data_IF_837650665680
#
_entry.id   IF_837650665680
#
_cell.length_a   1.000
_cell.length_b   1.000
_cell.length_c   1.000
_cell.angle_alpha   90.00
_cell.angle_beta   90.00
_cell.angle_gamma   90.00
#
_symmetry.space_group_name_H-M   'P 1'
#
loop_
_entity.id
_entity.type
_entity.pdbx_description
1 polymer ?
#
# COMPACT_ATOMS: atom_id res chain seq x y z
N UNK A 1 31.31 -11.30 -2.88
CA UNK A 1 32.19 -10.23 -2.27
C UNK A 1 31.66 -10.39 -0.70
N UNK A 2 32.22 -10.46 0.02
CA UNK A 2 32.32 -10.72 1.45
C UNK A 2 31.33 -9.78 2.53
N UNK A 3 30.27 -10.11 3.30
CA UNK A 3 30.28 -9.20 3.83
C UNK A 3 30.55 -8.78 5.51
N UNK A 4 31.09 -7.88 5.36
CA UNK A 4 31.47 -7.50 6.62
C UNK A 4 30.52 -7.03 7.76
N UNK A 5 30.30 -8.04 8.63
CA UNK A 5 29.31 -8.02 9.64
C UNK A 5 29.75 -6.27 10.62
N UNK A 6 29.44 -5.47 10.38
CA UNK A 6 29.97 -4.36 11.23
C UNK A 6 29.66 -4.20 12.18
N UNK A 7 30.00 -4.48 13.70
CA UNK A 7 29.62 -4.03 15.00
C UNK A 7 28.80 -2.70 14.91
N UNK A 8 27.75 -2.46 15.94
CA UNK A 8 27.15 -1.05 16.33
C UNK A 8 28.05 -0.38 16.57
N UNK A 9 28.44 0.62 15.36
CA UNK A 9 29.37 1.71 16.36
C UNK A 9 28.79 2.37 17.80
N UNK A 10 29.69 2.49 18.33
CA UNK A 10 29.58 3.75 20.12
C UNK A 10 29.06 5.11 19.51
N UNK A 11 27.71 5.03 20.10
CA UNK A 11 27.47 6.20 20.01
C UNK A 11 28.01 7.49 19.98
N UNK A 12 29.16 8.15 19.28
CA UNK A 12 29.73 9.20 19.72
C UNK A 12 29.14 10.57 20.20
N UNK A 13 29.44 11.03 21.41
CA UNK A 13 28.52 12.42 21.38
C UNK A 13 29.34 13.61 20.84
N UNK A 14 28.52 14.38 20.30
CA UNK A 14 28.83 15.24 18.91
C UNK A 14 29.41 16.78 20.05
N UNK A 15 30.38 17.77 19.56
CA UNK A 15 31.06 18.48 19.93
C UNK A 15 29.90 20.16 19.96
N UNK A 16 30.14 20.82 20.75
CA UNK A 16 28.87 22.04 20.93
C UNK A 16 28.68 22.54 19.88
N UNK A 17 29.63 22.60 18.24
CA UNK A 17 29.75 23.49 17.43
C UNK A 17 28.37 22.75 16.65
N UNK A 18 28.88 20.79 16.21
CA UNK A 18 28.35 20.06 15.38
C UNK A 18 26.81 19.96 16.04
N UNK A 19 26.47 20.31 17.82
CA UNK A 19 24.80 20.36 17.92
C UNK A 19 24.35 21.77 17.31
N UNK A 20 24.77 22.87 17.23
CA UNK A 20 24.97 24.45 16.63
C UNK A 20 24.45 24.13 15.15
N UNK A 21 25.60 23.15 14.57
CA UNK A 21 25.13 23.21 13.49
C UNK A 21 24.36 22.17 12.67
N UNK A 22 24.05 20.72 13.32
CA UNK A 22 22.88 20.33 13.26
C UNK A 22 21.97 20.18 11.79
N UNK A 23 22.05 20.11 10.66
CA UNK A 23 20.93 20.68 9.72
C UNK A 23 20.05 19.90 9.64
N UNK A 24 18.86 19.83 9.43
CA UNK A 24 17.66 19.16 9.04
C UNK A 24 16.65 19.31 7.50
N UNK A 25 17.32 20.35 7.06
CA UNK A 25 16.63 20.98 5.59
C UNK A 25 16.78 20.42 4.46
N UNK A 26 18.07 19.46 4.58
CA UNK A 26 17.95 18.13 3.21
C UNK A 26 17.34 17.09 3.48
N UNK A 27 16.24 16.77 4.53
CA UNK A 27 15.47 16.06 5.07
C UNK A 27 13.68 16.75 4.61
N UNK A 28 13.93 18.02 4.88
CA UNK A 28 12.39 18.68 4.30
C UNK A 28 12.49 18.94 2.45
N UNK A 29 13.29 19.16 1.61
CA UNK A 29 14.30 19.21 0.68
C UNK A 29 13.81 17.93 -0.05
N UNK A 30 14.06 16.71 0.65
CA UNK A 30 14.07 15.38 0.05
C UNK A 30 12.35 15.09 -0.01
N UNK A 31 12.04 15.16 1.11
CA UNK A 31 10.01 15.12 1.33
C UNK A 31 9.64 16.02 0.18
N UNK A 32 9.81 17.56 -0.10
CA UNK A 32 9.16 17.98 -1.34
C UNK A 32 9.85 17.26 -2.46
N UNK A 33 10.50 17.10 -2.73
CA UNK A 33 11.42 16.46 -4.28
C UNK A 33 10.63 15.35 -4.38
N UNK A 34 10.33 13.88 -3.26
CA UNK A 34 9.86 13.11 -3.57
C UNK A 34 7.84 13.41 -3.41
N UNK A 35 7.47 14.65 -2.84
CA UNK A 35 6.30 14.68 -3.18
C UNK A 35 6.05 14.94 -4.83
N UNK A 36 6.79 15.78 -4.93
CA UNK A 36 6.33 16.81 -6.45
C UNK A 36 6.82 15.22 -7.43
N UNK A 37 7.63 14.48 -6.99
CA UNK A 37 8.05 13.18 -8.13
C UNK A 37 6.89 12.41 -8.35
N UNK A 38 5.78 12.23 -6.72
CA UNK A 38 4.84 11.24 -7.09
C UNK A 38 3.66 12.16 -8.05
N UNK A 39 3.57 13.40 -7.43
CA UNK A 39 2.64 14.27 -8.78
C UNK A 39 2.60 14.15 -10.05
N UNK A 40 3.71 14.45 -9.76
CA UNK A 40 3.96 14.78 -11.76
C UNK A 40 4.14 12.66 -12.15
N UNK A 41 4.26 11.77 -11.50
CA UNK A 41 4.02 10.79 -11.95
C UNK A 41 2.48 10.23 -11.86
N UNK A 42 1.76 10.45 -11.18
CA UNK A 42 0.13 10.46 -11.32
C UNK A 42 0.16 11.26 -12.40
N UNK A 43 0.50 12.39 -12.53
CA UNK A 43 -0.53 13.49 -13.93
C UNK A 43 0.07 12.86 -14.63
N UNK A 44 1.40 12.42 -15.06
CA UNK A 44 1.95 12.23 -16.37
C UNK A 44 0.85 10.58 -17.15
N UNK A 45 0.90 9.45 -16.35
CA UNK A 45 0.84 7.94 -16.46
C UNK A 45 -0.74 8.22 -16.44
N UNK A 46 -1.72 9.12 -15.71
CA UNK A 46 -2.86 9.73 -16.24
C UNK A 46 -3.29 10.29 -17.47
N UNK A 47 -2.38 11.25 -18.06
CA UNK A 47 -2.54 11.92 -19.00
C UNK A 47 -2.42 10.60 -20.55
N UNK A 48 -1.26 9.93 -20.34
CA UNK A 48 -1.07 8.69 -21.04
C UNK A 48 -2.57 7.87 -20.96
N UNK A 49 -2.75 7.57 -19.60
CA UNK A 49 -4.05 6.89 -19.86
C UNK A 49 -5.22 7.11 -20.81
N UNK A 50 -4.99 8.41 -20.40
CA UNK A 50 -6.37 9.28 -20.61
C UNK A 50 -6.50 9.34 -22.63
N UNK A 51 -5.16 9.63 -22.83
CA UNK A 51 -4.84 9.94 -24.46
C UNK A 51 -5.13 8.83 -24.95
N UNK A 52 -5.41 7.10 -24.92
CA UNK A 52 -4.84 6.17 -25.26
C UNK A 52 -6.10 5.67 -25.63
N UNK A 53 -7.10 6.09 -25.06
CA UNK A 53 -8.50 6.13 -25.54
C UNK A 53 -8.84 6.56 -27.52
N UNK A 54 -8.09 7.86 -27.23
CA UNK A 54 -8.58 8.88 -28.55
C UNK A 54 -6.83 9.21 -29.18
N UNK A 55 -6.00 8.46 -29.61
CA UNK A 55 -4.54 8.43 -30.26
C UNK A 55 -4.83 9.59 -31.22
N UNK A 56 -4.48 11.08 -30.82
CA UNK A 56 -4.62 12.28 -32.55
C UNK A 56 -5.58 12.44 -32.46
N UNK A 57 -6.73 12.42 -31.26
CA UNK A 57 -8.45 12.41 -31.33
C UNK A 57 -9.10 11.99 -31.51
N UNK A 58 -8.60 11.27 -32.28
CA UNK A 58 -9.67 10.23 -32.66
C UNK A 58 -9.77 8.48 -31.85
N UNK A 59 -11.19 8.21 -31.69
CA UNK A 59 -11.43 7.42 -31.38
C UNK A 59 -10.94 5.96 -31.52
N UNK A 60 -9.87 5.36 -30.69
CA UNK A 60 -9.20 3.91 -31.55
C UNK A 60 -10.13 3.05 -30.83
N UNK A 61 -10.31 1.96 -31.75
CA UNK A 61 -11.08 0.93 -31.43
C UNK A 61 -11.02 -0.22 -32.00
N UNK A 62 -11.26 -1.62 -31.40
CA UNK A 62 -10.53 -3.03 -31.55
C UNK A 62 -9.79 -3.23 -30.88
N UNK A 63 -9.41 -4.83 -30.87
CA UNK A 63 -8.76 -5.46 -29.96
C UNK A 63 -7.77 -4.78 -29.67
N UNK A 64 -7.08 -4.15 -30.73
CA UNK A 64 -5.38 -3.36 -30.20
C UNK A 64 -6.26 -2.35 -29.52
N UNK A 65 -6.34 -1.68 -29.73
CA UNK A 65 -6.92 -0.43 -28.85
C UNK A 65 -7.26 -0.82 -27.31
N UNK A 66 -7.79 -2.21 -26.66
CA UNK A 66 -8.81 -2.40 -26.05
C UNK A 66 -6.99 -3.18 -24.91
N UNK A 67 -6.06 -4.32 -26.07
CA UNK A 67 -4.98 -4.04 -25.49
C UNK A 67 -4.18 -3.05 -24.88
N UNK A 68 -3.93 -2.17 -25.72
CA UNK A 68 -2.83 -0.98 -25.16
C UNK A 68 -3.70 -0.21 -24.06
N UNK A 69 -4.85 -0.16 -24.18
CA UNK A 69 -6.07 0.50 -22.70
C UNK A 69 -5.28 -0.35 -21.64
N UNK A 70 -5.72 -1.63 -21.91
CA UNK A 70 -5.35 -2.33 -20.32
C UNK A 70 -3.42 -2.05 -19.73
N UNK A 71 -2.82 -2.40 -21.29
CA UNK A 71 -1.72 -1.97 -20.49
C UNK A 71 -1.27 -0.60 -19.96
N UNK A 72 -1.49 0.18 -20.48
CA UNK A 72 -1.41 1.55 -19.76
C UNK A 72 -2.28 1.79 -18.41
N UNK A 73 -3.24 1.31 -18.28
CA UNK A 73 -3.89 1.12 -16.59
C UNK A 73 -3.34 0.53 -16.02
N UNK A 74 -2.61 -0.20 -16.12
CA UNK A 74 -1.49 -1.29 -15.83
C UNK A 74 -0.42 -0.85 -14.98
N UNK A 75 -0.03 0.01 -16.00
CA UNK A 75 1.48 0.65 -15.83
C UNK A 75 1.01 2.16 -15.11
N UNK A 76 -0.09 2.54 -14.91
CA UNK A 76 -0.62 3.32 -14.66
C UNK A 76 -1.05 3.23 -12.92
N UNK A 77 -1.55 1.70 -12.55
CA UNK A 77 -1.62 1.44 -11.32
C UNK A 77 -0.41 1.27 -10.64
N UNK A 78 0.40 0.35 -11.08
CA UNK A 78 1.46 0.14 -10.58
C UNK A 78 2.71 1.24 -10.49
N UNK A 79 2.57 3.11 -11.54
CA UNK A 79 3.23 4.11 -11.19
C UNK A 79 2.76 4.46 -9.78
N UNK A 80 1.27 4.41 -9.90
CA UNK A 80 0.42 4.86 -8.49
C UNK A 80 0.95 4.97 -7.07
N UNK A 81 0.86 2.98 -7.18
CA UNK A 81 1.46 2.34 -5.73
C UNK A 81 3.47 2.62 -5.71
N UNK A 82 3.95 2.88 -6.58
CA UNK A 82 5.12 3.97 -6.62
C UNK A 82 5.33 5.60 -5.85
N UNK A 83 4.08 5.81 -6.35
CA UNK A 83 4.07 7.34 -5.93
C UNK A 83 3.45 7.46 -4.86
N UNK A 84 2.43 6.62 -4.32
CA UNK A 84 2.23 6.47 -2.73
C UNK A 84 3.14 6.24 -1.90
N UNK A 85 4.27 5.34 -2.12
CA UNK A 85 5.51 4.68 -1.36
C UNK A 85 6.48 6.37 -1.23
N UNK A 86 6.53 6.87 -2.59
CA UNK A 86 7.18 8.34 -2.73
C UNK A 86 6.76 9.16 -1.31
N UNK A 87 5.28 9.39 -1.32
CA UNK A 87 4.62 10.11 -0.39
C UNK A 87 4.78 10.09 0.95
N UNK A 88 4.99 8.24 1.27
CA UNK A 88 5.53 7.55 2.64
C UNK A 88 6.93 8.33 3.15
N UNK A 89 7.34 7.71 2.25
CA UNK A 89 9.19 8.63 1.78
C UNK A 89 9.20 9.80 2.51
N UNK A 90 8.40 10.63 1.79
CA UNK A 90 8.42 12.13 2.25
C UNK A 90 7.86 12.47 3.41
N UNK A 91 6.82 11.78 3.62
CA UNK A 91 6.18 11.96 5.19
C UNK A 91 7.10 11.15 6.74
N UNK A 92 7.84 10.32 6.04
CA UNK A 92 8.90 9.97 7.22
C UNK A 92 10.16 11.14 7.50
N UNK A 93 10.37 11.21 6.40
CA UNK A 93 11.57 12.72 6.36
C UNK A 93 10.98 13.77 7.07
N UNK A 94 9.95 14.59 7.08
CA UNK A 94 9.54 15.61 7.28
C UNK A 94 9.12 15.38 9.04
N UNK A 95 8.60 14.39 9.11
CA UNK A 95 8.69 14.26 10.87
C UNK A 95 9.99 13.62 11.75
N UNK A 96 10.84 12.70 10.82
CA UNK A 96 12.16 12.89 11.14
C UNK A 96 13.24 14.38 11.36
N UNK A 97 12.73 15.57 10.44
CA UNK A 97 13.50 16.57 10.32
C UNK A 97 12.44 17.23 11.74
N UNK A 98 11.64 17.12 11.97
CA UNK A 98 11.07 18.22 13.39
C UNK A 98 11.42 16.90 14.46
N UNK A 99 11.46 15.92 14.38
CA UNK A 99 11.99 15.22 15.47
C UNK A 99 13.75 15.65 15.51
N UNK A 100 14.48 15.42 14.67
CA UNK A 100 15.84 15.81 15.17
C UNK A 100 15.56 17.31 15.40
N UNK A 101 14.89 18.18 14.82
CA UNK A 101 14.72 20.22 15.62
C UNK A 101 14.36 19.94 16.54
N UNK A 102 13.95 19.31 16.88
CA UNK A 102 13.06 19.19 18.66
C UNK A 102 14.34 18.51 19.38
N UNK A 103 14.99 17.78 18.80
CA UNK A 103 16.27 17.01 20.04
C UNK A 103 17.49 18.11 20.20
N UNK A 104 17.72 18.83 18.82
CA UNK A 104 18.47 19.82 18.77
C UNK A 104 18.19 20.53 19.86
N UNK A 105 17.38 21.29 19.06
CA UNK A 105 16.46 22.25 20.53
C UNK A 105 16.87 22.14 21.87
N UNK A 106 16.30 20.84 22.35
CA UNK A 106 16.58 20.62 23.69
C UNK A 106 18.03 20.63 24.34
N UNK A 107 18.84 19.72 23.89
CA UNK A 107 20.35 19.80 23.94
C UNK A 107 20.65 21.23 23.67
N UNK A 108 20.60 21.95 23.02
CA UNK A 108 20.79 23.40 23.12
C UNK A 108 20.54 24.41 24.24
N UNK A 109 18.83 23.98 24.72
CA UNK A 109 17.94 24.79 25.56
C UNK A 109 19.22 24.47 27.20
N UNK A 110 19.51 23.06 26.91
CA UNK A 110 20.54 22.47 28.21
C UNK A 110 21.85 23.05 28.43
N UNK A 111 22.13 23.25 27.12
CA UNK A 111 23.21 24.02 27.55
C UNK A 111 23.21 25.75 27.99
N UNK A 112 22.06 26.43 27.31
CA UNK A 112 21.96 27.71 27.56
C UNK A 112 21.23 27.59 29.16
N UNK A 113 20.21 26.95 29.53
CA UNK A 113 20.44 26.64 30.88
C UNK A 113 21.60 27.08 31.57
N UNK A 114 22.49 25.70 31.69
CA UNK A 114 23.67 25.56 32.22
C UNK A 114 24.48 27.19 32.30
N UNK A 115 24.67 27.42 31.07
CA UNK A 115 24.75 29.04 30.66
C UNK A 115 24.61 30.10 31.76
N UNK A 116 23.22 30.16 31.55
CA UNK A 116 22.37 30.84 32.68
C UNK A 116 22.70 30.57 34.32
N UNK A 117 23.10 29.80 34.54
CA UNK A 117 23.27 29.12 35.93
C UNK A 117 24.34 29.20 36.22
N UNK A 118 25.81 29.96 35.17
CA UNK A 118 26.99 30.57 36.01
C UNK A 118 27.91 29.27 35.77
N UNK A 119 27.68 28.50 34.62
CA UNK A 119 28.55 27.53 34.18
C UNK A 119 28.67 27.81 33.13
N UNK A 120 30.50 27.35 32.79
CA UNK A 120 30.90 27.38 31.17
C UNK A 120 30.64 25.75 30.66
N UNK A 121 30.43 25.74 29.46
CA UNK A 121 30.07 24.88 28.64
C UNK A 121 31.14 24.46 27.57
N UNK A 122 32.33 23.77 27.62
CA UNK A 122 33.23 23.58 26.32
C UNK A 122 32.63 22.78 25.26
N UNK A 123 33.63 23.28 24.64
CA UNK A 123 33.35 22.45 22.88
C UNK A 123 32.97 20.63 23.34
N UNK A 124 33.81 20.16 24.35
CA UNK A 124 33.21 19.27 24.13
C UNK A 124 32.35 18.52 25.01
N UNK A 125 31.51 19.38 25.62
CA UNK A 125 30.24 19.69 26.48
C UNK A 125 31.00 19.68 28.07
N UNK A 126 31.77 19.30 28.49
CA UNK A 126 32.60 19.44 29.41
C UNK A 126 31.85 21.13 30.15
N UNK A 127 31.01 20.63 31.60
CA UNK A 127 30.56 21.57 32.60
C UNK A 127 31.72 22.62 33.52
N UNK A 128 32.52 23.82 33.51
CA UNK A 128 33.17 23.98 34.53
C UNK A 128 32.24 25.27 35.40
N UNK A 129 32.74 25.48 36.72
CA UNK A 129 31.71 26.82 37.53
C UNK A 129 32.36 27.57 36.73
N UNK A 130 31.79 28.78 36.31
CA UNK A 130 32.51 30.15 36.09
C UNK A 130 32.36 31.13 37.19
N UNK A 131 31.76 30.73 38.16
CA UNK A 131 32.27 31.53 39.47
C UNK A 131 33.33 31.87 40.01
N UNK A 132 34.24 32.97 40.04
CA UNK A 132 34.89 33.42 41.27
C UNK A 132 34.56 33.56 42.34
N UNK A 133 35.77 33.48 43.05
CA UNK A 133 36.09 32.82 44.60
C UNK A 133 34.77 32.62 45.72
N UNK A 134 34.90 31.23 45.76
CA UNK A 134 33.13 30.23 46.84
C UNK A 134 34.19 29.94 47.97
N UNK A 135 33.26 29.98 49.09
CA UNK A 135 33.58 28.66 50.24
C UNK A 135 33.68 28.06 50.05
N UNK A 136 34.48 26.91 50.61
CA UNK A 136 34.71 25.45 50.39
C UNK A 136 33.63 24.29 50.48
N UNK A 137 32.28 25.02 50.92
CA UNK A 137 31.22 24.40 51.02
C UNK A 137 30.18 24.20 49.78
N UNK A 138 30.11 25.92 49.33
CA UNK A 138 29.76 26.05 48.12
C UNK A 138 30.44 25.55 46.78
N UNK A 139 31.90 25.29 47.24
CA UNK A 139 32.60 24.26 45.56
C UNK A 139 31.82 23.04 45.64
N UNK A 140 32.08 22.53 46.62
CA UNK A 140 31.44 20.77 46.85
C UNK A 140 29.72 20.78 46.31
N UNK A 141 29.09 21.92 46.54
CA UNK A 141 27.84 21.94 45.81
C UNK A 141 27.89 22.39 44.70
N UNK A 142 28.28 23.06 43.96
CA UNK A 142 28.60 23.59 42.88
C UNK A 142 29.07 23.00 41.81
N UNK A 143 30.42 21.51 42.20
CA UNK A 143 30.97 20.37 41.83
C UNK A 143 29.86 19.40 41.06
N UNK A 144 28.94 19.18 42.57
CA UNK A 144 27.79 18.37 41.82
C UNK A 144 26.85 18.68 41.55
N UNK A 145 26.39 19.95 41.22
CA UNK A 145 25.33 20.42 40.18
C UNK A 145 26.04 20.68 38.77
N UNK A 146 27.46 20.30 38.72
CA UNK A 146 28.17 20.66 37.19
C UNK A 146 27.98 19.28 36.85
N UNK A 147 28.24 18.41 37.80
CA UNK A 147 28.66 16.82 37.50
C UNK A 147 26.75 16.40 37.22
N UNK A 148 25.53 16.97 37.34
CA UNK A 148 23.89 16.20 37.07
C UNK A 148 23.98 17.36 35.79
N UNK A 149 24.31 18.96 35.63
CA UNK A 149 24.42 19.48 34.36
C UNK A 149 24.87 18.69 33.24
N UNK A 150 26.63 18.14 33.33
CA UNK A 150 26.93 17.38 32.79
C UNK A 150 26.21 16.39 32.00
N UNK A 151 25.84 15.59 33.06
CA UNK A 151 25.11 14.26 32.29
C UNK A 151 23.51 14.63 31.85
N UNK A 152 23.15 15.76 32.49
CA UNK A 152 21.83 16.48 31.76
C UNK A 152 22.46 16.81 29.99
N UNK A 153 23.00 17.28 29.97
CA UNK A 153 24.11 17.65 28.36
C UNK A 153 24.21 16.60 27.58
N UNK A 154 24.81 15.67 28.47
CA UNK A 154 25.39 14.22 27.00
C UNK A 154 23.72 13.45 27.11
N UNK A 155 23.78 13.41 27.62
CA UNK A 155 21.88 12.84 27.62
C UNK A 155 21.09 13.64 26.33
N UNK A 156 20.58 14.60 26.68
CA UNK A 156 20.13 15.15 25.24
C UNK A 156 21.22 14.84 23.93
N UNK A 157 22.46 15.25 24.09
CA UNK A 157 23.85 15.18 22.78
C UNK A 157 23.28 14.08 22.12
N UNK A 158 23.17 12.65 23.29
CA UNK A 158 23.35 11.27 22.69
C UNK A 158 21.71 10.99 22.27
N UNK A 159 20.41 11.52 22.84
CA UNK A 159 19.25 11.27 21.76
C UNK A 159 19.47 11.99 20.67
N UNK A 160 19.58 13.05 20.22
CA UNK A 160 19.95 13.97 18.77
C UNK A 160 20.75 13.03 18.16
N UNK A 161 21.73 12.08 18.52
CA UNK A 161 22.52 11.12 17.34
C UNK A 161 21.67 10.09 17.48
N UNK A 162 21.06 9.46 18.60
CA UNK A 162 20.45 8.62 18.33
C UNK A 162 18.71 8.68 17.36
N UNK A 163 18.62 9.85 17.89
CA UNK A 163 17.04 10.28 16.50
C UNK A 163 17.66 10.35 14.97
N UNK A 164 18.77 10.44 14.80
CA UNK A 164 19.29 10.91 13.90
C UNK A 164 19.40 9.30 12.89
N UNK A 165 20.34 8.32 13.92
CA UNK A 165 20.14 7.37 13.12
C UNK A 165 19.05 6.71 12.87
N UNK A 166 17.65 6.55 13.98
CA UNK A 166 16.44 5.83 13.95
C UNK A 166 15.74 6.80 12.39
N UNK A 167 16.25 7.79 12.31
CA UNK A 167 15.59 8.63 11.19
C UNK A 167 16.22 7.98 9.70
N UNK A 168 17.50 8.20 9.92
CA UNK A 168 18.14 7.57 8.39
C UNK A 168 18.03 5.66 8.79
N UNK A 169 17.37 5.31 9.80
CA UNK A 169 17.70 3.44 9.47
C UNK A 169 15.77 3.49 9.30
N UNK A 170 14.94 4.13 9.39
CA UNK A 170 13.75 4.31 8.90
C UNK A 170 13.68 4.54 7.58
N UNK A 171 14.80 5.33 7.00
CA UNK A 171 14.44 5.79 5.44
C UNK A 171 15.41 4.90 4.49
N UNK A 172 16.42 4.36 5.09
CA UNK A 172 17.10 3.33 4.34
C UNK A 172 16.09 1.82 4.24
N UNK A 173 15.94 1.52 5.54
CA UNK A 173 14.92 0.41 5.11
C UNK A 173 13.63 0.87 3.89
N UNK A 174 12.87 2.00 3.90
CA UNK A 174 11.93 2.41 3.16
C UNK A 174 12.56 2.38 1.68
N UNK A 175 13.90 2.78 1.66
CA UNK A 175 14.29 2.81 0.13
C UNK A 175 15.35 1.75 -0.42
N UNK A 176 15.35 0.76 0.33
CA UNK A 176 15.61 -0.39 0.23
C UNK A 176 14.69 -1.26 -0.79
N UNK A 177 13.38 -1.39 -0.25
CA UNK A 177 11.82 -1.75 -0.93
C UNK A 177 11.67 -1.08 -2.67
N UNK A 178 12.63 -0.01 -3.13
CA UNK A 178 12.33 0.31 -4.01
C UNK A 178 12.85 -0.16 -5.73
N UNK A 179 14.28 -0.68 -5.05
CA UNK A 179 15.32 -1.78 -6.17
C UNK A 179 14.63 -2.29 -7.06
N UNK A 180 13.55 -2.92 -7.38
CA UNK A 180 13.08 -3.81 -7.89
C UNK A 180 11.57 -3.95 -9.00
N UNK A 181 11.28 -2.30 -9.24
CA UNK A 181 10.74 -1.95 -10.13
C UNK A 181 11.01 -2.27 -11.36
N UNK A 182 10.45 -3.31 -12.45
CA UNK A 182 10.62 -3.47 -13.60
C UNK A 182 9.41 -3.76 -14.27
N UNK A 183 8.81 -2.84 -15.44
CA UNK A 183 7.10 -3.14 -16.14
C UNK A 183 7.15 -4.27 -16.71
N UNK A 184 6.09 -4.95 -16.35
CA UNK A 184 6.59 -6.05 -17.13
C UNK A 184 6.43 -6.05 -18.55
N UNK A 185 7.31 -6.83 -19.34
CA UNK A 185 6.87 -6.73 -21.00
C UNK A 185 5.63 -7.53 -21.75
N UNK A 186 4.68 -7.06 -22.14
CA UNK A 186 3.92 -7.84 -22.26
C UNK A 186 4.10 -9.38 -23.34
N UNK A 187 3.27 -10.22 -23.11
CA UNK A 187 3.29 -11.79 -23.58
C UNK A 187 2.99 -11.66 -25.44
N UNK A 188 3.79 -13.14 -25.91
CA UNK A 188 3.12 -12.79 -26.76
C UNK A 188 1.77 -13.99 -27.23
N UNK A 189 1.25 -13.33 -27.90
CA UNK A 189 -0.43 -14.18 -28.48
C UNK A 189 -0.06 -15.69 -28.86
N UNK A 190 -1.07 -16.18 -28.11
CA UNK A 190 -1.30 -17.77 -27.83
C UNK A 190 -2.92 -18.23 -28.16
N UNK A 191 -2.97 -19.81 -28.76
CA UNK A 191 -4.29 -19.46 -28.60
C UNK A 191 -5.38 -20.33 -27.43
N UNK A 192 -6.78 -20.15 -27.72
CA UNK A 192 -7.26 -21.00 -26.58
C UNK A 192 -7.42 -21.98 -25.33
N UNK A 193 -7.22 -22.13 -24.38
CA UNK A 193 -6.85 -22.57 -23.26
C UNK A 193 -7.83 -24.03 -23.12
N UNK A 194 -7.36 -25.11 -22.54
CA UNK A 194 -7.80 -26.10 -22.31
C UNK A 194 -8.50 -25.29 -20.59
N UNK A 195 -9.25 -26.88 -20.13
CA UNK A 195 -9.65 -26.39 -18.36
C UNK A 195 -8.17 -26.35 -17.69
N UNK A 196 -8.84 -25.21 -16.38
CA UNK A 196 -7.97 -24.70 -15.71
C UNK A 196 -7.64 -25.19 -14.66
N UNK A 197 -6.29 -25.53 -13.96
CA UNK A 197 -5.36 -25.12 -13.13
C UNK A 197 -4.49 -23.75 -13.48
N UNK A 198 -4.63 -22.92 -12.60
CA UNK A 198 -3.95 -21.52 -13.06
C UNK A 198 -2.17 -21.60 -13.36
N UNK A 199 -1.64 -21.42 -14.53
CA UNK A 199 -2.10 -19.98 -15.50
C UNK A 199 -1.76 -20.28 -16.57
N UNK A 200 -2.62 -19.47 -17.66
CA UNK A 200 -2.42 -18.15 -17.81
C UNK A 200 -4.25 -17.85 -17.53
N UNK A 201 -5.07 -17.70 -16.92
CA UNK A 201 -6.52 -16.61 -17.21
C UNK A 201 -5.43 -14.98 -16.49
N UNK A 202 -6.15 -14.12 -17.93
CA UNK A 202 -5.82 -12.88 -17.50
C UNK A 202 -7.02 -12.07 -16.76
N UNK A 203 -6.91 -11.81 -15.85
CA UNK A 203 -8.28 -11.03 -15.11
C UNK A 203 -8.90 -9.86 -15.88
N UNK A 204 -10.01 -9.53 -16.24
CA UNK A 204 -10.40 -8.71 -16.88
C UNK A 204 -10.63 -7.35 -16.16
N UNK A 205 -10.48 -5.90 -16.57
CA UNK A 205 -11.03 -5.17 -15.98
C UNK A 205 -12.58 -4.43 -15.96
N UNK A 206 -13.01 -4.15 -14.80
CA UNK A 206 -14.36 -4.39 -14.91
C UNK A 206 -14.98 -2.54 -15.39
N UNK A 207 -15.89 -2.55 -16.02
CA UNK A 207 -16.71 -1.56 -16.91
C UNK A 207 -16.81 -0.41 -15.52
N UNK A 208 -16.28 0.80 -15.87
CA UNK A 208 -16.51 1.99 -14.68
C UNK A 208 -18.03 2.10 -14.77
N UNK A 209 -18.75 1.87 -13.23
CA UNK A 209 -19.86 2.69 -12.99
C UNK A 209 -20.09 4.03 -12.02
N UNK A 210 -20.87 4.48 -12.28
CA UNK A 210 -21.15 5.90 -11.52
C UNK A 210 -20.96 5.38 -9.57
N UNK A 211 -20.54 5.87 -8.38
CA UNK A 211 -20.49 6.17 -7.35
C UNK A 211 -21.88 6.46 -6.87
N UNK A 212 -22.05 5.54 -5.64
CA UNK A 212 -23.50 5.51 -4.51
C UNK A 212 -24.54 5.41 -5.77
N UNK A 213 -24.79 4.65 -6.31
CA UNK A 213 -25.97 4.39 -7.55
C UNK A 213 -26.47 5.25 -8.35
N UNK A 214 -25.86 6.07 -8.79
CA UNK A 214 -26.63 7.02 -9.27
C UNK A 214 -26.33 7.03 -11.02
N UNK A 215 -25.67 6.50 -11.32
CA UNK A 215 -25.59 5.81 -12.86
C UNK A 215 -26.63 4.95 -13.41
N UNK A 216 -26.28 4.80 -14.66
CA UNK A 216 -27.34 3.80 -15.35
C UNK A 216 -26.96 2.35 -14.66
N UNK A 217 -28.07 1.61 -14.11
CA UNK A 217 -28.28 0.21 -13.84
C UNK A 217 -28.01 -0.57 -14.99
N UNK A 218 -28.37 -0.46 -15.76
CA UNK A 218 -27.76 -1.58 -16.43
C UNK A 218 -27.02 -1.70 -17.77
N UNK A 219 -26.09 -0.86 -16.98
CA UNK A 219 -24.61 -0.23 -17.97
C UNK A 219 -23.60 -1.95 -17.64
N UNK A 220 -23.11 -2.50 -18.80
CA UNK A 220 -22.43 -3.37 -18.33
C UNK A 220 -20.79 -2.97 -17.54
N UNK A 221 -20.58 -3.82 -16.79
CA UNK A 221 -19.40 -4.14 -16.42
C UNK A 221 -18.63 -5.21 -16.65
N UNK A 222 -18.57 -6.62 -16.59
CA UNK A 222 -18.16 -7.53 -17.05
C UNK A 222 -19.25 -8.45 -17.17
N UNK A 223 -18.71 -9.34 -18.62
CA UNK A 223 -19.64 -10.23 -19.09
C UNK A 223 -18.02 -11.95 -18.16
N UNK A 224 -19.24 -12.81 -18.11
CA UNK A 224 -18.50 -13.80 -17.54
C UNK A 224 -18.77 -15.25 -18.20
N UNK A 225 -18.32 -15.97 -18.89
CA UNK A 225 -18.51 -17.25 -19.32
C UNK A 225 -18.90 -17.96 -18.23
N UNK A 226 -19.99 -18.85 -18.31
CA UNK A 226 -20.75 -19.18 -17.61
C UNK A 226 -21.13 -21.03 -17.70
N UNK A 227 -20.99 -21.78 -17.04
CA UNK A 227 -21.02 -23.48 -17.56
C UNK A 227 -22.34 -23.52 -17.22
N UNK A 228 -22.71 -24.89 -17.63
CA UNK A 228 -24.44 -25.26 -17.28
C UNK A 228 -24.55 -25.34 -15.84
N UNK A 229 -25.61 -24.49 -15.15
CA UNK A 229 -25.46 -24.92 -13.98
C UNK A 229 -26.69 -25.68 -13.69
N UNK A 230 -26.23 -27.04 -13.10
CA UNK A 230 -27.77 -27.97 -12.30
C UNK A 230 -27.94 -27.88 -10.93
N UNK A 231 -28.96 -27.73 -10.33
CA UNK A 231 -29.32 -28.12 -8.96
C UNK A 231 -30.73 -28.62 -8.87
N UNK A 232 -31.11 -30.50 -8.75
CA UNK A 232 -31.70 -31.10 -8.80
C UNK A 232 -32.66 -30.85 -10.29
N UNK A 233 -34.01 -30.34 -10.22
CA UNK A 233 -34.68 -30.43 -11.55
C UNK A 233 -34.14 -28.97 -12.33
N UNK A 234 -33.91 -28.37 -11.29
CA UNK A 234 -33.92 -26.92 -12.88
C UNK A 234 -32.61 -26.69 -13.01
N UNK A 235 -32.86 -25.87 -14.51
CA UNK A 235 -31.20 -26.27 -14.98
C UNK A 235 -31.29 -24.73 -15.48
N UNK A 236 -29.57 -24.52 -15.70
CA UNK A 236 -29.37 -22.97 -16.76
C UNK A 236 -28.79 -24.01 -18.00
N UNK A 237 -28.87 -23.58 -19.02
CA UNK A 237 -27.70 -23.91 -20.29
C UNK A 237 -26.40 -22.99 -19.47
N UNK A 238 -25.26 -23.44 -20.24
CA UNK A 238 -23.90 -22.53 -20.08
C UNK A 238 -24.11 -21.37 -21.32
N UNK A 239 -23.56 -20.50 -21.19
CA UNK A 239 -23.83 -19.32 -21.19
C UNK A 239 -23.49 -18.12 -21.00
N UNK A 240 -23.50 -16.61 -21.14
CA UNK A 240 -22.78 -15.63 -20.41
C UNK A 240 -23.62 -15.29 -19.38
N UNK A 241 -23.05 -15.26 -18.19
CA UNK A 241 -23.38 -13.94 -16.92
C UNK A 241 -22.72 -12.56 -16.50
N UNK A 242 -23.83 -11.59 -16.70
CA UNK A 242 -23.14 -10.37 -16.95
C UNK A 242 -23.38 -9.91 -15.51
N UNK A 243 -22.53 -8.75 -15.51
CA UNK A 243 -22.55 -7.98 -14.05
C UNK A 243 -22.56 -6.76 -15.03
N UNK A 244 -24.05 -6.56 -14.31
CA UNK A 244 -24.50 -4.63 -14.42
C UNK A 244 -23.95 -3.67 -12.99
N UNK A 245 -23.57 -2.60 -13.54
CA UNK A 245 -23.80 -1.51 -12.64
C UNK A 245 -24.57 -1.46 -11.34
N UNK A 246 -25.75 -1.92 -11.30
CA UNK A 246 -26.85 -2.30 -10.51
C UNK A 246 -27.26 -1.44 -9.63
N UNK A 247 -27.72 -1.44 -8.22
CA UNK A 247 -28.12 -0.74 -7.55
C UNK A 247 -27.73 -1.59 -5.75
N UNK A 248 -28.57 -0.78 -5.17
CA UNK A 248 -27.90 -1.32 -3.33
C UNK A 248 -29.07 -3.13 -3.83
N UNK A 249 -29.60 -3.35 -4.00
CA UNK A 249 -30.22 -4.95 -4.83
C UNK A 249 -29.36 -5.80 -4.91
N UNK A 250 -28.96 -5.24 -6.04
CA UNK A 250 -27.94 -6.23 -6.59
C UNK A 250 -27.20 -5.33 -7.97
N UNK A 251 -25.97 -6.66 -8.64
CA UNK A 251 -25.44 -5.73 -9.40
C UNK A 251 -23.54 -5.34 -8.99
N UNK A 252 -22.76 -4.11 -9.05
CA UNK A 252 -21.72 -3.88 -8.62
C UNK A 252 -21.50 -3.31 -7.76
N UNK A 253 -22.96 -2.20 -7.88
CA UNK A 253 -22.96 -1.49 -6.64
C UNK A 253 -23.61 -1.92 -5.28
N UNK A 254 -24.11 -3.05 -5.19
CA UNK A 254 -24.25 -3.99 -4.61
C UNK A 254 -23.08 -4.70 -3.95
N UNK A 255 -22.36 -5.19 -4.99
CA UNK A 255 -20.99 -5.47 -4.19
C UNK A 255 -20.14 -4.92 -3.84
N UNK A 256 -20.20 -3.80 -4.18
CA UNK A 256 -19.15 -2.86 -3.19
C UNK A 256 -19.66 -2.24 -1.86
N UNK A 257 -20.68 -1.92 -1.96
CA UNK A 257 -21.37 -1.59 -0.84
C UNK A 257 -22.08 -2.60 0.07
N UNK A 258 -21.81 -3.90 0.02
CA UNK A 258 -22.47 -5.08 1.37
C UNK A 258 -21.19 -5.85 1.22
N UNK A 259 -20.26 -6.00 0.29
CA UNK A 259 -18.85 -7.14 0.59
C UNK A 259 -17.88 -6.44 -0.15
N UNK A 260 -17.48 -5.08 -0.11
CA UNK A 260 -16.35 -4.58 -0.91
C UNK A 260 -14.93 -4.84 0.13
N UNK A 261 -16.07 -4.54 1.62
CA UNK A 261 -14.39 -4.82 3.07
C UNK A 261 -14.59 -6.32 3.06
N UNK A 262 -15.17 -7.42 2.62
CA UNK A 262 -15.32 -8.75 2.31
C UNK A 262 -14.04 -9.03 1.65
N UNK A 263 -13.91 -8.56 0.77
CA UNK A 263 -13.55 -8.84 -0.82
C UNK A 263 -11.94 -8.25 -0.31
N UNK A 264 -12.02 -6.80 0.48
CA UNK A 264 -10.31 -6.31 0.67
C UNK A 264 -9.77 -7.50 1.88
N UNK A 265 -10.51 -7.67 2.36
CA UNK A 265 -10.14 -8.41 3.72
C UNK A 265 -9.42 -9.61 2.96
N UNK A 266 -10.10 -10.57 2.56
CA UNK A 266 -9.55 -11.86 2.05
C UNK A 266 -8.26 -11.26 0.58
N UNK A 267 -8.44 -10.48 0.06
CA UNK A 267 -7.44 -10.44 -1.07
C UNK A 267 -6.03 -9.75 0.29
N UNK A 268 -6.04 -8.70 0.54
CA UNK A 268 -4.76 -8.55 1.80
C UNK A 268 -4.73 -9.63 3.08
N UNK A 269 -5.21 -10.69 3.66
CA UNK A 269 -5.08 -11.94 3.97
C UNK A 269 -4.93 -12.73 4.27
N UNK A 270 -5.77 -13.15 3.04
CA UNK A 270 -6.06 -15.21 2.78
C UNK A 270 -5.15 -15.32 1.53
N UNK A 271 -4.96 -14.07 0.40
CA UNK A 271 -4.71 -13.88 -1.05
C UNK A 271 -3.20 -12.99 -1.02
N UNK A 272 -2.82 -12.45 -0.19
CA UNK A 272 -1.40 -12.09 -0.50
C UNK A 272 -0.47 -11.91 -1.93
N UNK A 273 -0.86 -11.11 -2.64
CA UNK A 273 -0.39 -11.33 -3.89
C UNK A 273 -1.67 -10.86 -4.83
N UNK A 274 -2.79 -10.70 -5.18
CA UNK A 274 -4.06 -10.55 -5.95
C UNK A 274 -3.72 -9.09 -6.25
N UNK A 275 -3.16 -8.58 -5.82
CA UNK A 275 -3.15 -6.72 -5.94
C UNK A 275 -4.67 -6.32 -5.84
N UNK A 276 -4.99 -5.72 -6.55
CA UNK A 276 -6.75 -4.69 -5.96
C UNK A 276 -7.69 -6.15 -5.46
N UNK A 277 -8.74 -5.65 -4.90
CA UNK A 277 -9.65 -6.84 -4.35
C UNK A 277 -10.61 -6.84 -5.99
N UNK A 278 -10.18 -6.18 -6.46
CA UNK A 278 -11.69 -6.20 -7.42
C UNK A 278 -10.93 -6.97 -9.39
N UNK A 279 -9.97 -7.17 -8.91
CA UNK A 279 -9.10 -8.47 -9.86
C UNK A 279 -9.16 -9.76 -9.01
N UNK A 280 -9.18 -10.18 -7.54
CA UNK A 280 -9.51 -11.12 -6.67
C UNK A 280 -10.69 -11.13 -7.46
N UNK A 281 -12.01 -10.73 -7.17
CA UNK A 281 -13.07 -10.83 -7.18
C UNK A 281 -13.50 -11.40 -8.96
N UNK A 282 -12.76 -10.12 -10.27
CA UNK A 282 -12.70 -11.40 -11.61
C UNK A 282 -12.25 -12.51 -11.50
N UNK A 283 -11.40 -12.78 -11.08
CA UNK A 283 -11.21 -14.13 -11.02
C UNK A 283 -11.80 -15.18 -10.50
N UNK A 284 -12.26 -14.45 -8.94
CA UNK A 284 -12.90 -15.72 -8.07
C UNK A 284 -14.51 -15.82 -8.79
N UNK A 285 -14.86 -14.46 -9.64
CA UNK A 285 -16.12 -14.81 -10.02
C UNK A 285 -16.17 -15.83 -11.34
N UNK A 286 -15.07 -15.56 -12.11
CA UNK A 286 -14.87 -16.19 -13.10
C UNK A 286 -14.39 -17.86 -13.30
N UNK A 287 -13.34 -17.77 -12.23
CA UNK A 287 -13.61 -19.56 -11.61
C UNK A 287 -14.76 -20.14 -11.73
N UNK A 288 -15.32 -19.54 -10.67
CA UNK A 288 -16.84 -20.01 -9.73
C UNK A 288 -18.04 -20.42 -10.65
N UNK A 289 -18.45 -19.31 -12.07
CA UNK A 289 -19.16 -19.86 -12.82
C UNK A 289 -18.57 -20.54 -13.83
N UNK A 290 -17.64 -20.66 -14.30
CA UNK A 290 -16.77 -21.57 -15.13
C UNK A 290 -16.26 -23.04 -14.81
N UNK A 291 -16.30 -23.00 -13.35
CA UNK A 291 -16.15 -24.62 -12.97
C UNK A 291 -16.75 -24.47 -11.74
N UNK A 292 -18.02 -24.83 -11.44
CA UNK A 292 -18.34 -24.89 -9.98
C UNK A 292 -18.26 -25.60 -9.74
N UNK A 293 -18.22 -25.89 -8.34
CA UNK A 293 -18.17 -26.94 -7.38
C UNK A 293 -19.29 -27.12 -6.45
N UNK A 294 -20.26 -26.59 -5.98
CA UNK A 294 -21.52 -26.42 -5.88
C UNK A 294 -22.08 -25.50 -6.34
N UNK A 295 -23.92 -26.14 -7.03
CA UNK A 295 -25.17 -25.03 -7.19
C UNK A 295 -26.16 -25.71 -6.61
N UNK A 296 -26.68 -24.77 -6.07
CA UNK A 296 -27.66 -24.51 -5.20
C UNK A 296 -28.94 -23.98 -6.38
N UNK A 297 -30.13 -23.79 -5.78
CA UNK A 297 -31.58 -23.32 -6.68
C UNK A 297 -32.19 -22.75 -5.77
N UNK A 298 -32.44 -21.37 -5.68
CA UNK A 298 -33.71 -20.99 -4.27
C UNK A 298 -34.70 -20.16 -5.62
N UNK A 299 -35.88 -21.22 -5.13
CA UNK A 299 -37.14 -21.27 -5.87
C UNK A 299 -37.71 -19.91 -5.88
N UNK A 300 -37.78 -19.52 -4.62
CA UNK A 300 -38.71 -18.35 -4.14
C UNK A 300 -37.92 -16.92 -4.41
N UNK A 301 -37.04 -16.74 -5.30
CA UNK A 301 -36.46 -15.80 -6.03
C UNK A 301 -36.02 -15.92 -7.46
N UNK A 302 -36.18 -17.37 -7.96
CA UNK A 302 -35.66 -17.93 -9.19
C UNK A 302 -34.15 -17.28 -9.38
N UNK A 303 -32.59 -18.07 -8.25
CA UNK A 303 -31.82 -17.72 -8.33
C UNK A 303 -30.57 -19.22 -8.36
N UNK A 304 -29.84 -19.39 -8.86
CA UNK A 304 -28.73 -20.10 -8.60
C UNK A 304 -27.70 -19.15 -7.73
N UNK A 305 -27.13 -19.90 -6.87
CA UNK A 305 -26.27 -20.07 -5.93
C UNK A 305 -25.13 -20.67 -6.02
N UNK A 306 -23.92 -20.20 -7.19
CA UNK A 306 -22.50 -21.09 -7.32
C UNK A 306 -22.01 -20.76 -6.39
N UNK A 307 -20.71 -21.99 -6.05
CA UNK A 307 -20.34 -21.95 -4.96
C UNK A 307 -18.71 -22.58 -6.03
N UNK A 308 -17.13 -21.90 -5.34
CA UNK A 308 -16.01 -22.74 -5.56
C UNK A 308 -15.08 -22.17 -4.85
N UNK A 309 -14.67 -23.37 -4.20
CA UNK A 309 -13.30 -23.23 -3.09
C UNK A 309 -11.90 -22.61 -4.18
N UNK A 310 -11.27 -21.16 -3.62
CA UNK A 310 -10.16 -20.46 -4.27
C UNK A 310 -9.36 -20.62 -2.95
N UNK A 311 -7.73 -21.43 -4.25
CA UNK A 311 -6.67 -22.28 -3.28
C UNK A 311 -5.64 -21.40 -4.15
N UNK A 312 -4.88 -20.66 -3.12
CA UNK A 312 -3.41 -19.92 -3.56
C UNK A 312 -2.30 -21.26 -3.52
N UNK A 313 -1.69 -21.19 -4.99
CA UNK A 313 -0.49 -21.86 -4.66
C UNK A 313 0.43 -21.31 -4.20
N UNK A 314 1.40 -21.83 -3.42
CA UNK A 314 2.73 -21.72 -2.67
C UNK A 314 3.70 -23.02 -3.10
N UNK A 315 5.05 -22.96 -2.67
CA UNK A 315 5.78 -23.63 -3.43
C UNK A 315 5.51 -25.25 -1.92
N UNK A 316 4.97 -24.81 -1.51
CA UNK A 316 4.31 -26.20 -1.01
C UNK A 316 2.89 -26.77 -1.38
N UNK A 317 2.37 -26.19 -2.33
CA UNK A 317 1.04 -26.86 -3.08
C UNK A 317 0.06 -25.95 -3.40
N UNK A 318 -1.08 -26.18 -3.37
CA UNK A 318 -2.51 -25.45 -3.46
C UNK A 318 -3.00 -25.45 -1.47
N UNK A 319 -3.25 -24.19 -1.18
CA UNK A 319 -3.73 -23.80 0.18
C UNK A 319 -5.03 -22.81 0.07
N UNK A 320 -5.61 -23.78 0.65
CA UNK A 320 -7.10 -23.17 0.79
C UNK A 320 -7.27 -21.70 0.74
N UNK A 321 -7.53 -20.69 0.27
CA UNK A 321 -7.68 -19.21 0.50
C UNK A 321 -9.10 -18.86 1.29
N UNK A 322 -10.36 -19.20 0.55
CA UNK A 322 -11.57 -18.74 0.51
C UNK A 322 -12.91 -19.64 -0.30
N UNK A 323 -13.85 -19.54 -0.18
CA UNK A 323 -14.94 -19.88 -0.90
C UNK A 323 -15.43 -18.86 -1.69
N UNK A 324 -15.88 -18.76 -3.08
CA UNK A 324 -16.43 -17.12 -3.81
C UNK A 324 -17.66 -17.85 -3.94
N UNK A 325 -18.68 -16.94 -3.64
CA UNK A 325 -19.72 -17.63 -3.94
C UNK A 325 -21.12 -16.23 -5.13
N UNK A 326 -21.36 -16.48 -5.82
CA UNK A 326 -21.94 -15.64 -6.92
C UNK A 326 -23.31 -16.27 -6.83
N UNK A 327 -24.37 -15.20 -7.19
CA UNK A 327 -26.10 -15.36 -6.91
C UNK A 327 -26.40 -14.80 -8.67
N UNK A 328 -26.88 -16.10 -9.27
CA UNK A 328 -27.35 -15.76 -10.83
C UNK A 328 -28.49 -15.95 -10.29
N UNK A 329 -29.60 -14.93 -11.62
CA UNK A 329 -30.78 -14.88 -11.95
C UNK A 329 -30.76 -15.94 -13.03
N UNK A 330 -31.93 -16.77 -12.63
CA UNK A 330 -32.73 -17.77 -12.88
C UNK A 330 -32.91 -17.56 -14.41
N UNK A 331 -33.50 -16.49 -14.80
CA UNK A 331 -34.12 -15.82 -15.96
C UNK A 331 -33.58 -15.28 -16.89
N UNK A 332 -32.35 -14.62 -16.75
CA UNK A 332 -31.58 -13.76 -17.99
C UNK A 332 -30.23 -13.71 -17.41
N UNK A 333 -29.70 -14.92 -16.56
CA UNK A 333 -28.02 -15.19 -16.07
C UNK A 333 -27.44 -14.02 -15.62
N UNK A 334 -28.08 -12.75 -15.30
CA UNK A 334 -27.45 -12.16 -14.51
C UNK A 334 -26.88 -11.83 -13.18
N UNK A 335 -25.62 -11.43 -12.99
CA UNK A 335 -25.13 -11.52 -11.64
C UNK A 335 -25.89 -10.47 -10.44
N UNK A 336 -26.59 -11.55 -9.49
CA UNK A 336 -27.05 -10.19 -8.48
C UNK A 336 -26.26 -9.74 -7.79
N UNK A 337 -25.33 -10.98 -7.15
CA UNK A 337 -24.40 -10.61 -6.34
C UNK A 337 -23.35 -11.40 -5.85
N UNK A 338 -21.92 -11.05 -5.83
CA UNK A 338 -20.61 -12.02 -5.01
C UNK A 338 -20.16 -11.68 -4.17
N UNK A 339 -19.81 -12.69 -3.13
CA UNK A 339 -18.76 -12.40 -2.33
C UNK A 339 -17.73 -13.50 -2.23
N UNK A 340 -16.80 -13.19 -1.09
CA UNK A 340 -16.42 -14.26 -0.62
C UNK A 340 -16.74 -14.80 0.86
N UNK A 341 -16.31 -16.17 1.01
CA UNK A 341 -16.52 -17.20 2.54
C UNK A 341 -15.30 -17.41 3.28
N UNK A 342 -14.97 -17.39 3.86
CA UNK A 342 -13.84 -18.20 4.95
C UNK A 342 -14.02 -19.96 4.77
N UNK A 343 -15.28 -20.23 4.89
CA UNK A 343 -15.26 -21.79 5.38
C UNK A 343 -15.59 -21.92 4.30
N UNK A 344 -15.01 -23.20 3.95
CA UNK A 344 -15.12 -24.03 2.96
C UNK A 344 -16.43 -24.60 2.38
N UNK A 345 -16.76 -25.34 1.36
CA UNK A 345 -17.97 -26.25 0.70
C UNK A 345 -17.92 -27.51 1.45
#
# INVERSE_FOLDING_TARGET
MSAQNSAPASLQTPTLSQIAGWDTDHLTNAASAWRAMATRWRDKFSAINDGIVSPGGTPWTGTSADAASMRSDRDRTHVFGLADRLTVAAAIAETGANDLYSAKSKALLAVASAQQAGFVVGEDLSVRDGLRAQSKPLMTVRQLQSQIIWANIQAHSLQLVATDQAVANRLQTFIAGFGNTQFPQSPTKEPAPPKVPMPPYQPRVWGACALGGRGDPNKVVRTFYRAPLVAGVSAMPSGDSVLYCGNDKFGFYHIVSRHGDDWNRVAMSRFPGAGNWRYLADYAISATLADPEKVDYKSGNDTFVVQRNIYRITESGAVYAFTCRVVVSGTDGKIITAYPMTTPI
#
